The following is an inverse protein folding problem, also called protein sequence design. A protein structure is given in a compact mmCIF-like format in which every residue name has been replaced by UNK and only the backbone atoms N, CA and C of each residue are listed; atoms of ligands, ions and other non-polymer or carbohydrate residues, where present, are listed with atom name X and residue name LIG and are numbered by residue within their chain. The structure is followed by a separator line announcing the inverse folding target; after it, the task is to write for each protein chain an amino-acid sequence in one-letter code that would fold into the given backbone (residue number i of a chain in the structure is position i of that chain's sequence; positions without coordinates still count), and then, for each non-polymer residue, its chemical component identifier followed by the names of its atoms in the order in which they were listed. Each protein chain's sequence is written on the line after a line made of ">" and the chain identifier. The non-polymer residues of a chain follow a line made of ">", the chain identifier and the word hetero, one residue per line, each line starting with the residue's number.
data_IF_520663372916
#
_entry.id   IF_520663372916
#
_cell.length_a   1.000
_cell.length_b   1.000
_cell.length_c   1.000
_cell.angle_alpha   90.00
_cell.angle_beta   90.00
_cell.angle_gamma   90.00
#
_symmetry.space_group_name_H-M   'P 1'
#
loop_
_entity.id
_entity.type
_entity.pdbx_description
1 polymer ?
#
# COMPACT_ATOMS: atom_id res chain seq x y z
N UNK A 1 -35.36 3.30 -6.48
CA UNK A 1 -34.54 3.52 -5.90
C UNK A 1 -32.77 3.78 -5.66
N UNK A 2 -32.40 5.18 -5.62
CA UNK A 2 -31.15 5.10 -5.39
C UNK A 2 -30.18 4.54 -3.80
N UNK A 3 -29.42 3.62 -4.23
CA UNK A 3 -28.92 2.80 -3.36
C UNK A 3 -27.28 3.02 -3.24
N UNK A 4 -27.28 3.74 -2.25
CA UNK A 4 -25.84 3.95 -1.32
C UNK A 4 -24.93 2.31 -1.17
N UNK A 5 -24.21 2.06 -2.06
CA UNK A 5 -23.58 0.25 -1.77
C UNK A 5 -22.41 1.41 -0.75
N UNK A 6 -22.42 0.64 0.61
CA UNK A 6 -21.35 0.40 1.35
C UNK A 6 -19.68 -0.05 1.01
N UNK A 7 -18.96 0.62 0.35
CA UNK A 7 -17.97 -0.26 0.11
C UNK A 7 -16.87 0.00 1.24
N UNK A 8 -15.97 -1.37 1.86
CA UNK A 8 -15.21 -1.58 2.56
C UNK A 8 -13.86 -1.51 1.89
N UNK A 9 -13.00 -0.87 2.61
CA UNK A 9 -11.73 -1.50 1.85
C UNK A 9 -10.98 -2.54 2.08
N UNK A 10 -9.95 -2.88 1.67
CA UNK A 10 -9.37 -4.19 1.94
C UNK A 10 -8.11 -4.09 2.77
N UNK A 11 -7.90 -3.47 3.39
CA UNK A 11 -6.61 -3.13 3.86
C UNK A 11 -7.12 -1.79 5.35
N UNK A 12 -6.17 -1.90 6.35
CA UNK A 12 -6.56 -0.75 7.25
C UNK A 12 -4.87 0.22 6.92
N UNK A 13 -5.50 1.41 7.00
CA UNK A 13 -4.63 2.72 6.79
C UNK A 13 -5.00 4.05 7.02
N UNK A 14 -4.55 5.05 6.77
CA UNK A 14 -5.13 6.74 7.03
C UNK A 14 -5.60 7.20 5.49
N UNK A 15 -6.63 7.91 5.69
CA UNK A 15 -7.36 8.34 4.35
C UNK A 15 -6.00 9.76 3.91
N UNK A 16 -5.58 9.85 3.48
CA UNK A 16 -4.81 11.38 3.14
C UNK A 16 -5.39 12.33 2.19
N UNK A 17 -5.80 12.06 1.49
CA UNK A 17 -6.86 12.80 0.41
C UNK A 17 -8.33 12.18 -0.18
N UNK A 18 -9.03 13.01 0.02
CA UNK A 18 -9.94 12.46 -0.24
C UNK A 18 -10.56 13.44 -2.08
N UNK A 19 -10.31 12.54 -2.94
CA UNK A 19 -10.38 13.04 -5.07
C UNK A 19 -11.59 13.52 -5.09
N UNK A 20 -12.91 13.18 -4.59
CA UNK A 20 -14.01 13.65 -4.54
C UNK A 20 -14.57 15.17 -4.13
N UNK A 21 -14.71 15.91 -4.80
CA UNK A 21 -14.79 17.72 -4.88
C UNK A 21 -16.37 17.48 -3.80
N UNK A 22 -15.67 18.40 -2.61
CA UNK A 22 -16.54 17.76 -1.18
C UNK A 22 -17.63 18.93 -1.06
N UNK A 23 -17.86 19.52 -1.90
CA UNK A 23 -18.98 20.63 -2.52
C UNK A 23 -20.22 20.07 -3.05
N UNK A 24 -20.29 18.84 -3.67
CA UNK A 24 -21.27 17.90 -4.33
C UNK A 24 -21.37 16.77 -3.77
N UNK A 25 -22.20 16.60 -2.42
CA UNK A 25 -23.11 15.68 -1.97
C UNK A 25 -23.87 14.88 -3.05
N UNK A 26 -22.78 14.08 -3.56
CA UNK A 26 -23.43 13.15 -4.84
C UNK A 26 -23.14 13.37 -6.25
N UNK A 27 -21.80 12.94 -6.58
CA UNK A 27 -21.02 13.31 -7.57
C UNK A 27 -21.45 11.50 -8.25
N UNK A 28 -21.34 11.77 -9.75
CA UNK A 28 -21.98 10.56 -10.24
C UNK A 28 -19.77 10.11 -10.49
N UNK A 29 -19.79 8.88 -9.90
CA UNK A 29 -18.68 8.49 -9.87
C UNK A 29 -18.83 6.99 -11.63
N UNK A 30 -17.30 6.66 -12.11
CA UNK A 30 -17.39 6.25 -13.03
C UNK A 30 -16.61 4.32 -12.80
N UNK A 31 -17.00 3.58 -13.14
CA UNK A 31 -15.81 2.34 -12.62
C UNK A 31 -14.72 2.66 -12.87
N UNK A 32 -13.91 2.72 -11.85
CA UNK A 32 -12.56 2.38 -11.63
C UNK A 32 -11.48 3.88 -11.53
N UNK A 33 -12.80 4.99 -10.62
CA UNK A 33 -12.11 6.58 -10.81
C UNK A 33 -12.07 6.38 -9.44
N UNK A 34 -10.48 6.98 -9.24
CA UNK A 34 -9.91 6.89 -8.11
C UNK A 34 -11.08 7.91 -7.04
N UNK A 35 -10.97 7.59 -5.73
CA UNK A 35 -11.96 8.12 -4.53
C UNK A 35 -11.29 8.77 -3.45
N UNK A 36 -10.11 8.09 -2.98
CA UNK A 36 -9.44 8.27 -2.06
C UNK A 36 -8.08 7.91 -2.15
N UNK A 37 -7.46 8.94 -1.43
CA UNK A 37 -6.05 8.20 -1.28
C UNK A 37 -5.57 7.64 -0.52
N UNK A 38 -5.27 6.61 -0.14
CA UNK A 38 -5.25 6.43 1.47
C UNK A 38 -3.40 5.75 1.22
N UNK A 39 -3.01 5.90 2.66
CA UNK A 39 -1.70 5.09 2.94
C UNK A 39 -1.74 3.94 4.04
N UNK A 40 -1.67 2.60 3.20
CA UNK A 40 -1.39 1.72 4.10
C UNK A 40 -0.95 1.51 5.51
N UNK A 41 -1.36 1.01 6.57
CA UNK A 41 -0.29 0.90 7.54
C UNK A 41 0.54 -0.28 7.54
N UNK A 42 0.23 -0.91 6.89
CA UNK A 42 0.54 -2.62 6.34
C UNK A 42 1.83 -2.23 5.43
N UNK A 43 3.19 -2.14 5.33
CA UNK A 43 3.83 -2.11 4.44
C UNK A 43 4.65 -3.29 4.11
N UNK A 44 3.90 -3.46 2.83
CA UNK A 44 4.18 -4.73 2.34
C UNK A 44 5.05 -4.51 1.88
N UNK A 45 6.91 -4.45 1.91
CA UNK A 45 7.82 -4.21 1.79
C UNK A 45 8.47 -5.86 0.54
N UNK A 46 8.60 -5.00 -0.70
CA UNK A 46 8.70 -6.03 -1.57
C UNK A 46 10.09 -6.21 -1.77
N UNK A 47 10.96 -6.69 -1.57
CA UNK A 47 12.16 -6.91 -1.65
C UNK A 47 12.87 -6.61 -3.01
N UNK A 48 13.30 -6.24 -3.46
CA UNK A 48 13.79 -6.72 -4.87
C UNK A 48 15.19 -7.23 -4.81
N UNK A 49 15.34 -8.25 -5.95
CA UNK A 49 16.15 -9.60 -6.16
C UNK A 49 17.84 -8.33 -5.80
N UNK A 50 17.95 -7.46 -5.90
CA UNK A 50 19.13 -6.71 -6.01
C UNK A 50 19.47 -6.49 -4.35
N UNK A 51 18.39 -6.19 -3.32
CA UNK A 51 18.26 -5.93 -2.21
C UNK A 51 18.39 -7.58 -1.62
N UNK A 52 18.00 -8.60 -1.96
CA UNK A 52 17.91 -10.04 -1.20
C UNK A 52 19.45 -10.29 -1.08
N UNK A 53 19.89 -9.95 -2.92
CA UNK A 53 21.51 -10.36 -2.96
C UNK A 53 22.38 -10.18 -1.98
N UNK A 54 22.37 -8.15 -1.96
CA UNK A 54 23.15 -8.11 -0.58
C UNK A 54 22.88 -8.77 0.60
N UNK A 55 21.81 -8.44 1.13
CA UNK A 55 21.46 -9.44 2.20
C UNK A 55 21.96 -10.92 2.60
N UNK A 56 21.81 -11.51 1.82
CA UNK A 56 22.43 -12.85 1.42
C UNK A 56 24.29 -13.00 1.46
N UNK A 57 24.46 -12.29 0.53
CA UNK A 57 26.22 -12.38 0.59
C UNK A 57 26.82 -11.54 2.07
N UNK A 58 26.44 -10.54 2.81
CA UNK A 58 26.25 -10.23 3.80
C UNK A 58 26.44 -11.16 4.89
N UNK A 59 25.22 -11.89 4.63
CA UNK A 59 24.88 -12.72 6.14
C UNK A 59 25.89 -14.49 5.73
N UNK A 60 26.39 -14.26 4.31
CA UNK A 60 27.53 -15.33 4.03
C UNK A 60 28.71 -14.88 4.34
N UNK A 61 29.19 -13.55 4.49
CA UNK A 61 30.59 -13.35 4.84
C UNK A 61 30.57 -12.93 6.31
N UNK A 62 29.27 -12.90 7.07
CA UNK A 62 29.19 -12.97 8.65
C UNK A 62 30.09 -14.39 8.79
N UNK A 63 29.07 -15.40 8.72
CA UNK A 63 29.12 -16.36 9.09
C UNK A 63 30.76 -16.77 9.06
N UNK A 64 31.56 -16.48 7.38
CA UNK A 64 32.49 -16.82 7.32
C UNK A 64 33.82 -16.40 8.07
N UNK A 65 33.57 -15.29 8.51
CA UNK A 65 34.18 -14.57 9.41
C UNK A 65 34.03 -15.07 10.99
N UNK A 66 32.91 -15.73 11.14
CA UNK A 66 32.74 -16.32 12.82
C UNK A 66 33.23 -17.78 12.61
N UNK A 67 33.89 -18.12 11.81
CA UNK A 67 34.23 -19.90 11.49
C UNK A 67 36.14 -19.70 11.62
N UNK A 68 36.48 -18.35 12.73
CA UNK A 68 37.93 -18.49 12.54
C UNK A 68 38.14 -18.33 14.26
#
# INVERSE_FOLDING_TARGET
>A
MKMFNKIHAEFSGTVNECLIPESEAGVVVRKGQPLFKVTPDEKIYIETEEEKNIRKKAFTKDILSSVK
#
